data_IF_860916034492
#
_entry.id   IF_860916034492
#
_cell.length_a   1.000
_cell.length_b   1.000
_cell.length_c   1.000
_cell.angle_alpha   90.00
_cell.angle_beta   90.00
_cell.angle_gamma   90.00
#
_symmetry.space_group_name_H-M   'P 1'
#
loop_
_entity.id
_entity.type
_entity.pdbx_description
1 polymer ?
#
# COMPACT_ATOMS: atom_id res chain seq x y z
N UNK A 1 -26.47 14.23 7.88
CA UNK A 1 -24.64 14.34 7.57
C UNK A 1 -24.19 13.53 6.61
N UNK A 2 -23.74 13.66 6.11
CA UNK A 2 -23.19 12.79 4.70
C UNK A 2 -22.27 11.43 5.81
N UNK A 3 -21.89 10.68 5.98
CA UNK A 3 -21.08 9.99 6.47
C UNK A 3 -19.47 10.21 6.25
N UNK A 4 -18.74 10.71 6.85
CA UNK A 4 -17.29 10.83 6.25
C UNK A 4 -16.74 9.39 5.92
N UNK A 5 -17.15 8.12 6.04
CA UNK A 5 -16.31 7.21 5.45
C UNK A 5 -16.88 7.21 4.02
N UNK A 6 -18.14 7.23 4.02
CA UNK A 6 -18.55 7.00 2.50
C UNK A 6 -17.86 8.23 1.49
N UNK A 7 -17.83 9.35 2.26
CA UNK A 7 -17.29 10.80 1.79
C UNK A 7 -16.28 9.95 1.28
N UNK A 8 -14.91 9.98 2.11
CA UNK A 8 -13.52 9.56 1.49
C UNK A 8 -13.25 8.61 0.80
N UNK A 9 -14.18 7.41 0.73
CA UNK A 9 -14.10 6.46 0.07
C UNK A 9 -14.55 7.08 -1.50
N UNK A 10 -15.72 7.49 -1.53
CA UNK A 10 -16.06 8.64 -2.72
C UNK A 10 -15.03 9.39 -3.45
N UNK A 11 -14.56 10.13 -2.55
CA UNK A 11 -13.08 10.89 -2.80
C UNK A 11 -12.29 10.41 -3.17
N UNK A 12 -11.57 8.94 -2.96
CA UNK A 12 -10.50 8.23 -3.67
C UNK A 12 -11.30 7.66 -5.03
N UNK A 13 -12.70 7.58 -5.10
CA UNK A 13 -12.89 7.05 -6.39
C UNK A 13 -12.73 8.36 -7.36
N UNK A 14 -13.25 9.67 -7.19
CA UNK A 14 -13.39 10.86 -7.93
C UNK A 14 -12.12 10.78 -8.26
N UNK A 15 -11.15 11.21 -7.55
CA UNK A 15 -10.10 11.62 -7.49
C UNK A 15 -9.02 10.72 -8.63
N UNK A 16 -9.00 9.18 -8.34
CA UNK A 16 -8.43 8.42 -9.38
C UNK A 16 -9.07 8.43 -10.59
N UNK A 17 -10.35 8.43 -10.68
CA UNK A 17 -10.87 8.56 -12.05
C UNK A 17 -10.83 9.74 -12.97
N UNK A 18 -10.38 10.93 -12.01
CA UNK A 18 -10.53 12.42 -13.02
C UNK A 18 -9.23 12.11 -13.16
N UNK A 19 -7.71 11.77 -12.00
CA UNK A 19 -6.51 11.71 -12.66
C UNK A 19 -5.90 10.75 -14.08
N UNK A 20 -6.72 9.73 -13.54
CA UNK A 20 -6.75 8.70 -14.52
C UNK A 20 -7.45 8.89 -16.09
N UNK A 21 -8.65 10.01 -15.94
CA UNK A 21 -8.79 10.22 -17.24
C UNK A 21 -8.14 11.58 -17.84
N UNK A 22 -7.85 12.62 -17.20
CA UNK A 22 -6.46 13.00 -17.43
C UNK A 22 -5.56 13.08 -17.99
N UNK A 23 -4.96 11.89 -17.80
CA UNK A 23 -3.79 11.13 -18.11
C UNK A 23 -4.19 10.83 -19.62
N UNK A 24 -5.23 10.46 -19.93
CA UNK A 24 -5.91 9.73 -20.76
C UNK A 24 -5.01 8.00 -20.80
N UNK A 25 -4.44 7.85 -19.71
CA UNK A 25 -3.92 6.89 -19.38
C UNK A 25 -3.94 6.12 -17.84
N UNK A 26 -4.01 4.66 -17.74
CA UNK A 26 -4.20 4.26 -16.18
C UNK A 26 -5.29 3.12 -16.27
N UNK A 27 -5.01 2.60 -15.04
CA UNK A 27 -5.80 1.53 -14.94
C UNK A 27 -6.75 1.99 -13.69
N UNK A 28 -8.54 2.20 -14.06
CA UNK A 28 -9.72 2.73 -13.42
C UNK A 28 -10.09 1.93 -12.39
N UNK A 29 -10.06 0.59 -12.51
CA UNK A 29 -11.03 -0.82 -12.25
C UNK A 29 -10.51 -0.72 -10.80
N UNK A 30 -9.12 -0.90 -10.19
CA UNK A 30 -8.66 -1.13 -9.14
C UNK A 30 -8.92 -0.35 -8.19
N UNK A 31 -8.88 1.31 -8.19
CA UNK A 31 -8.90 2.16 -7.77
C UNK A 31 -10.32 2.21 -7.20
N UNK A 32 -11.27 1.98 -7.97
CA UNK A 32 -12.38 2.44 -8.20
C UNK A 32 -13.16 0.98 -6.98
N UNK A 33 -12.99 -0.05 -7.35
CA UNK A 33 -13.39 -1.31 -6.67
C UNK A 33 -12.22 -1.15 -5.35
N UNK A 34 -11.31 -0.96 -4.97
CA UNK A 34 -10.37 -1.38 -3.66
C UNK A 34 -10.28 -0.07 -2.87
N UNK A 35 -11.20 1.13 -3.48
CA UNK A 35 -10.92 2.29 -2.41
C UNK A 35 -11.72 2.00 -0.98
N UNK A 36 -12.53 1.25 -1.02
CA UNK A 36 -13.57 0.67 0.56
C UNK A 36 -12.18 0.12 1.20
N UNK A 37 -11.22 -0.59 0.60
CA UNK A 37 -10.27 -1.45 1.13
C UNK A 37 -9.33 -0.19 2.10
N UNK A 38 -8.87 0.36 0.75
CA UNK A 38 -7.56 1.09 1.34
C UNK A 38 -7.85 2.16 2.35
N UNK A 39 -9.63 2.67 2.29
CA UNK A 39 -10.12 3.08 3.57
C UNK A 39 -9.99 2.50 4.77
N UNK A 40 -10.06 1.87 4.80
CA UNK A 40 -9.89 0.64 5.80
C UNK A 40 -8.60 0.42 6.55
N UNK A 41 -7.89 0.12 5.56
CA UNK A 41 -6.50 -0.19 6.11
C UNK A 41 -5.83 1.19 6.75
N UNK A 42 -5.70 2.07 5.79
CA UNK A 42 -5.66 3.38 6.11
C UNK A 42 -5.62 4.02 7.41
N UNK A 43 -7.11 3.45 7.68
CA UNK A 43 -8.05 3.85 9.03
C UNK A 43 -7.48 3.08 10.48
N UNK A 44 -6.77 2.03 10.11
CA UNK A 44 -6.17 1.16 11.22
C UNK A 44 -4.69 1.02 10.88
N UNK A 45 -4.06 1.46 10.10
CA UNK A 45 -2.94 1.58 10.10
C UNK A 45 -2.06 2.96 11.31
N UNK A 46 -1.34 2.41 11.74
CA UNK A 46 0.43 3.19 12.39
C UNK A 46 1.38 3.83 11.48
N UNK A 47 0.89 5.26 11.47
CA UNK A 47 1.97 5.91 10.79
C UNK A 47 1.99 6.98 10.63
N UNK A 48 2.99 8.05 10.52
CA UNK A 48 3.28 9.21 10.76
C UNK A 48 3.20 9.77 9.22
N UNK A 49 2.22 10.97 8.72
CA UNK A 49 2.71 11.23 7.42
C UNK A 49 3.43 12.32 7.34
N UNK A 50 3.99 12.87 8.40
CA UNK A 50 5.04 14.17 8.42
C UNK A 50 6.35 13.05 8.50
N UNK A 51 6.50 12.17 9.19
CA UNK A 51 7.71 11.26 9.72
C UNK A 51 7.43 9.82 8.27
N UNK A 52 7.64 9.68 6.82
CA UNK A 52 8.01 8.85 6.41
C UNK A 52 8.24 7.71 7.03
N UNK A 53 9.81 7.66 7.41
CA UNK A 53 11.15 7.02 7.96
C UNK A 53 10.41 6.62 9.31
N UNK A 54 9.55 6.99 10.04
CA UNK A 54 9.31 6.38 11.53
C UNK A 54 9.29 4.60 11.40
N UNK A 55 10.34 4.34 11.72
CA UNK A 55 10.77 2.90 12.04
C UNK A 55 9.78 2.00 12.26
N UNK A 56 8.72 2.25 13.29
CA UNK A 56 7.71 1.39 14.13
C UNK A 56 6.29 1.36 13.27
N UNK A 57 6.34 2.14 12.20
CA UNK A 57 5.47 2.12 11.30
C UNK A 57 4.49 1.08 10.40
N UNK A 58 3.35 0.87 10.31
CA UNK A 58 2.59 -0.35 9.64
C UNK A 58 3.47 0.43 8.29
N UNK A 59 3.13 -0.79 7.13
CA UNK A 59 3.45 -0.90 6.06
C UNK A 59 2.50 -1.05 4.86
N UNK A 60 2.27 -0.56 3.70
CA UNK A 60 1.47 -0.66 2.59
C UNK A 60 1.82 -0.89 1.61
N UNK A 61 1.61 -1.99 1.02
CA UNK A 61 2.38 -2.14 0.19
C UNK A 61 1.17 -2.58 -1.42
N UNK A 62 0.73 -1.81 -2.01
CA UNK A 62 0.07 -2.26 -3.02
C UNK A 62 0.94 -2.72 -4.36
N UNK A 63 0.52 -4.32 -4.08
CA UNK A 63 1.09 -5.53 -4.74
C UNK A 63 0.37 -5.34 -6.52
N UNK A 64 -0.70 -5.02 -6.65
CA UNK A 64 -1.16 -4.75 -7.86
C UNK A 64 -0.55 -3.40 -8.27
N UNK A 65 0.07 -2.91 -8.56
CA UNK A 65 1.03 -1.42 -8.77
C UNK A 65 0.35 -0.82 -9.87
N UNK A 66 -0.51 -1.54 -10.99
CA UNK A 66 -1.17 -0.83 -12.14
C UNK A 66 -2.71 0.32 -11.58
N UNK A 67 -2.81 -0.40 -10.50
CA UNK A 67 -3.53 0.66 -9.57
C UNK A 67 -3.43 1.94 -8.76
N UNK A 68 -2.04 2.17 -9.46
CA UNK A 68 -1.05 3.18 -8.75
C UNK A 68 -2.37 4.81 -7.88
N UNK A 69 -2.84 4.95 -8.38
CA UNK A 69 -4.20 5.96 -8.38
C UNK A 69 -4.77 5.68 -6.89
N UNK A 70 -4.95 4.18 -6.38
CA UNK A 70 -5.12 4.44 -5.40
C UNK A 70 -4.63 4.77 -4.05
N UNK A 71 -3.13 4.43 -4.16
CA UNK A 71 -2.39 4.74 -3.47
C UNK A 71 -2.20 6.15 -2.71
N UNK A 72 -1.96 6.98 -4.44
CA UNK A 72 -1.72 8.60 -4.26
C UNK A 72 -2.87 9.21 -3.98
N UNK A 73 -4.00 8.87 -4.28
CA UNK A 73 -5.28 9.54 -4.09
C UNK A 73 -5.44 8.87 -2.03
N UNK A 74 -5.08 7.92 -1.38
CA UNK A 74 -4.56 7.94 0.19
C UNK A 74 -3.73 8.40 0.54
N UNK A 75 -2.57 8.62 -0.14
CA UNK A 75 -1.36 9.49 0.40
C UNK A 75 -1.81 11.11 0.44
N UNK A 76 -2.04 11.35 -0.32
CA UNK A 76 -3.20 12.98 -0.72
C UNK A 76 -4.30 12.75 0.44
N UNK A 77 -4.91 12.03 0.25
CA UNK A 77 -6.10 12.60 1.85
C UNK A 77 -5.60 11.99 2.82
N UNK A 78 -4.66 11.56 3.17
CA UNK A 78 -3.81 10.64 4.46
C UNK A 78 -2.91 11.73 4.87
N UNK A 79 -2.19 12.53 4.37
CA UNK A 79 -1.69 13.67 4.28
C UNK A 79 0.04 13.67 3.72
N UNK A 80 0.29 12.55 3.27
CA UNK A 80 1.63 12.41 3.00
C UNK A 80 2.27 13.18 2.13
N UNK A 81 2.01 14.17 1.99
CA UNK A 81 2.53 15.62 1.21
C UNK A 81 2.45 15.73 -0.27
N UNK A 82 1.41 14.68 -0.13
CA UNK A 82 1.02 15.20 -2.27
C UNK A 82 0.21 16.14 -2.14
N UNK A 83 0.24 17.04 -3.35
CA UNK A 83 -0.80 17.61 -4.00
C UNK A 83 -1.60 17.69 -4.67
N UNK A 84 -3.18 18.66 -4.78
CA UNK A 84 -3.74 18.34 -5.64
C UNK A 84 -2.66 18.66 -6.78
N UNK A 85 -1.71 18.98 -7.18
CA UNK A 85 -1.17 19.28 -8.59
C UNK A 85 -0.63 17.77 -8.86
N UNK A 86 -0.26 17.24 -8.11
CA UNK A 86 0.91 16.20 -7.94
C UNK A 86 0.01 14.78 -8.46
N UNK A 87 -1.68 15.33 -8.08
CA UNK A 87 -2.78 14.08 -8.31
C UNK A 87 -2.84 14.52 -9.87
N UNK A 88 -2.96 15.84 -9.89
CA UNK A 88 -3.18 16.05 -11.41
C UNK A 88 -2.09 15.27 -12.72
N UNK A 89 -1.27 15.81 -12.08
CA UNK A 89 -0.20 15.45 -13.37
C UNK A 89 0.38 13.84 -12.55
N UNK A 90 -0.70 12.87 -12.54
CA UNK A 90 -0.56 11.56 -12.58
C UNK A 90 0.16 10.97 -14.47
N UNK A 91 1.29 10.07 -14.24
CA UNK A 91 1.50 9.84 -15.42
C UNK A 91 2.63 10.74 -16.12
N UNK A 92 2.66 11.62 -15.69
CA UNK A 92 3.26 12.77 -16.67
C UNK A 92 4.86 12.50 -16.32
N UNK A 93 6.04 13.06 -17.14
CA UNK A 93 7.52 12.62 -16.46
C UNK A 93 7.48 13.76 -15.56
N UNK A 94 8.34 13.22 -14.69
CA UNK A 94 8.60 13.80 -13.76
C UNK A 94 7.87 13.99 -12.31
N UNK A 95 6.49 13.92 -12.21
CA UNK A 95 5.50 13.46 -11.95
C UNK A 95 5.82 12.35 -10.38
N UNK A 96 5.25 12.94 -8.86
CA UNK A 96 5.48 12.11 -8.06
C UNK A 96 4.07 10.43 -8.20
N UNK A 97 3.91 11.32 -8.97
CA UNK A 97 2.34 10.41 -9.14
C UNK A 97 2.75 9.38 -10.53
N UNK A 98 3.93 8.48 -10.49
CA UNK A 98 4.18 7.97 -11.81
C UNK A 98 3.19 6.75 -12.82
N UNK A 99 3.06 6.17 -12.75
CA UNK A 99 1.75 5.00 -13.26
C UNK A 99 1.88 4.06 -12.88
N UNK A 100 3.37 3.63 -11.94
CA UNK A 100 3.63 2.21 -10.95
C UNK A 100 3.98 2.94 -9.68
N UNK A 101 3.72 2.58 -8.57
CA UNK A 101 4.46 3.20 -7.55
C UNK A 101 5.71 2.97 -7.65
N UNK A 102 6.93 3.76 -7.08
CA UNK A 102 7.72 3.94 -7.21
C UNK A 102 8.75 4.59 -5.77
N UNK A 103 9.46 3.52 -5.05
CA UNK A 103 9.75 3.95 -3.55
C UNK A 103 11.01 5.15 -4.00
N UNK A 104 11.16 6.03 -3.22
CA UNK A 104 11.71 6.96 -3.04
C UNK A 104 11.54 8.29 -3.96
N UNK A 105 10.21 8.29 -4.95
CA UNK A 105 9.56 9.31 -5.43
C UNK A 105 8.19 9.83 -5.22
N UNK A 106 7.35 8.94 -4.57
CA UNK A 106 5.84 9.57 -4.09
C UNK A 106 6.44 8.95 -2.24
N UNK A 107 6.23 10.27 -1.57
CA UNK A 107 6.56 9.78 -0.03
C UNK A 107 4.99 8.92 0.11
N UNK A 108 5.44 7.83 1.32
CA UNK A 108 4.41 6.83 1.88
C UNK A 108 4.93 5.44 0.91
N UNK A 109 5.63 5.48 -0.12
CA UNK A 109 5.55 4.43 -0.55
C UNK A 109 6.81 3.71 -0.63
N UNK A 110 6.42 2.17 0.18
CA UNK A 110 7.28 1.18 0.56
C UNK A 110 8.24 0.67 -0.29
N UNK A 111 7.64 -0.26 -1.38
CA UNK A 111 8.30 -0.28 -2.13
C UNK A 111 7.89 -0.27 -4.14
N UNK A 112 8.43 -0.04 -4.87
CA UNK A 112 8.12 0.09 -6.28
C UNK A 112 7.75 -1.25 -6.65
N UNK A 113 6.50 -1.12 -7.52
CA UNK A 113 5.66 -2.42 -8.04
C UNK A 113 5.27 -2.08 -9.39
N UNK A 114 4.64 -2.87 -9.97
CA UNK A 114 3.96 -3.13 -11.06
C UNK A 114 3.71 -4.44 -11.84
N UNK A 115 5.13 -5.55 -11.55
CA UNK A 115 5.13 -6.34 -12.10
C UNK A 115 4.38 -7.44 -11.27
N UNK A 116 3.04 -8.05 -11.66
CA UNK A 116 2.08 -8.67 -10.62
C UNK A 116 3.11 -9.46 -9.41
N UNK A 117 2.85 -10.03 -8.54
CA UNK A 117 3.67 -11.07 -7.48
C UNK A 117 4.58 -10.15 -7.20
N UNK A 118 5.08 -9.32 -7.44
CA UNK A 118 6.52 -9.01 -7.06
C UNK A 118 5.93 -8.19 -4.82
N UNK A 119 5.35 -7.39 -5.39
CA UNK A 119 4.88 -6.37 -4.21
C UNK A 119 4.33 -7.35 -2.96
N UNK A 120 3.97 -8.70 -2.90
CA UNK A 120 3.31 -9.75 -1.85
C UNK A 120 4.80 -10.16 -1.63
N UNK A 121 5.86 -10.53 -2.54
CA UNK A 121 7.00 -11.41 -1.71
C UNK A 121 7.65 -10.24 -1.18
N UNK A 122 7.40 -9.10 -1.49
CA UNK A 122 8.24 -7.97 -0.42
C UNK A 122 7.78 -8.06 0.46
N UNK A 123 6.26 -7.91 0.42
CA UNK A 123 5.45 -7.90 1.88
C UNK A 123 5.83 -8.86 3.04
N UNK A 124 5.97 -9.95 2.27
CA UNK A 124 6.02 -11.52 2.86
C UNK A 124 7.92 -10.69 3.77
N UNK A 125 8.87 -10.39 2.78
CA UNK A 125 10.58 -10.31 3.00
C UNK A 125 9.96 -9.27 4.70
N UNK A 126 9.05 -8.14 4.32
CA UNK A 126 9.30 -6.97 5.22
C UNK A 126 8.64 -7.49 6.89
N UNK A 127 7.70 -8.30 6.91
CA UNK A 127 7.16 -8.97 7.61
C UNK A 127 8.12 -9.87 8.48
N UNK A 128 9.37 -10.56 7.82
CA UNK A 128 10.07 -11.45 8.16
C UNK A 128 11.70 -10.94 8.77
N UNK A 129 11.25 -9.38 8.03
CA UNK A 129 12.53 -8.60 8.99
C UNK A 129 11.75 -7.95 9.63
N UNK A 130 10.62 -7.62 10.22
CA UNK A 130 9.71 -7.14 11.06
C UNK A 130 10.35 -7.63 12.43
N UNK A 131 9.41 -9.23 12.12
CA UNK A 131 9.94 -10.50 13.82
C UNK A 131 11.14 -11.05 14.19
N UNK A 132 12.38 -10.89 12.91
CA UNK A 132 13.74 -10.86 13.41
C UNK A 132 14.63 -10.16 13.94
N UNK A 133 13.59 -8.03 13.92
CA UNK A 133 14.04 -7.16 14.83
C UNK A 133 13.07 -7.03 16.13
N UNK A 134 12.02 -7.81 16.16
CA UNK A 134 11.46 -7.68 17.50
C UNK A 134 11.62 -8.84 17.94
N UNK A 135 12.35 -9.74 17.64
CA UNK A 135 13.11 -10.90 18.39
C UNK A 135 14.43 -10.38 18.92
N UNK A 136 15.20 -9.68 18.32
CA UNK A 136 16.03 -9.27 18.49
C UNK A 136 16.26 -7.75 19.59
N UNK A 137 15.38 -7.10 19.66
CA UNK A 137 15.49 -6.21 20.54
C UNK A 137 14.28 -5.64 21.28
N UNK A 138 13.18 -6.21 21.25
CA UNK A 138 12.15 -6.20 21.93
C UNK A 138 12.66 -7.12 23.35
N UNK A 139 11.89 -6.53 24.31
CA UNK A 139 12.05 -6.82 26.03
C UNK A 139 10.27 -6.74 26.47
N UNK A 140 10.53 -7.90 27.59
CA UNK A 140 9.25 -8.02 28.31
C UNK A 140 9.15 -6.70 28.69
N UNK A 141 7.36 -6.23 28.32
CA UNK A 141 7.05 -4.79 28.77
C UNK A 141 7.37 -3.94 27.83
N UNK A 142 8.82 -3.81 26.76
CA UNK A 142 9.08 -2.63 25.73
C UNK A 142 9.05 -3.58 24.25
N UNK A 143 8.07 -3.52 23.66
CA UNK A 143 7.77 -4.05 22.65
C UNK A 143 8.18 -2.44 21.28
N UNK A 144 9.00 -2.15 21.21
CA UNK A 144 9.73 -1.42 20.14
C UNK A 144 9.72 -1.44 18.76
N UNK A 145 9.63 -3.16 18.18
CA UNK A 145 9.44 -3.08 16.75
C UNK A 145 8.16 -4.19 17.34
N UNK A 146 6.63 -3.93 16.73
CA UNK A 146 5.44 -4.18 16.63
C UNK A 146 4.92 -3.67 15.49
N UNK A 147 4.95 -3.97 14.39
CA UNK A 147 3.84 -3.09 13.23
C UNK A 147 4.06 -4.03 12.44
N UNK A 148 2.63 -4.14 11.46
CA UNK A 148 2.14 -4.77 10.26
C UNK A 148 2.87 -3.99 9.13
N UNK A 149 2.69 -5.46 8.13
CA UNK A 149 2.74 -5.21 6.39
C UNK A 149 1.80 -5.67 6.45
N UNK A 150 0.79 -4.89 5.42
CA UNK A 150 -0.44 -4.69 4.79
C UNK A 150 -0.21 -4.91 2.90
N UNK A 151 -0.25 -5.79 2.66
CA UNK A 151 -0.41 -5.95 1.00
C UNK A 151 -1.70 -6.44 0.66
N UNK A 152 -2.07 -5.07 -0.73
CA UNK A 152 -3.16 -5.44 -1.10
C UNK A 152 -2.66 -6.22 -2.57
N UNK A 153 -3.37 -7.02 -3.21
CA UNK A 153 -2.69 -7.68 -4.32
C UNK A 153 -4.24 -8.25 -5.56
N UNK A 154 -4.41 -7.98 -6.51
CA UNK A 154 -5.53 -8.85 -7.28
C UNK A 154 -5.26 -10.24 -7.54
N UNK A 155 -6.44 -10.92 -7.82
CA UNK A 155 -5.72 -12.03 -8.47
C UNK A 155 -4.90 -12.49 -9.16
N UNK A 156 -4.12 -11.90 -10.20
CA UNK A 156 -3.25 -11.98 -11.07
C UNK A 156 -2.14 -11.56 -10.53
N UNK A 157 -1.61 -10.68 -9.29
CA UNK A 157 -1.24 -11.11 -8.34
C UNK A 157 -0.52 -12.71 -8.10
N UNK A 158 -2.09 -13.10 -7.87
CA UNK A 158 -2.00 -15.10 -7.11
C UNK A 158 -1.66 -15.66 -8.30
N UNK A 159 -1.68 -15.61 -9.16
CA UNK A 159 -1.27 -16.44 -10.69
C UNK A 159 0.43 -16.20 -10.48
N UNK A 160 1.21 -15.67 -9.98
CA UNK A 160 2.32 -15.39 -10.31
C UNK A 160 3.57 -16.76 -9.67
N UNK A 161 4.39 -17.46 -10.22
CA UNK A 161 4.91 -17.88 -9.22
C UNK A 161 5.88 -17.68 -8.28
N UNK A 162 6.37 -16.46 -7.91
CA UNK A 162 6.98 -15.50 -6.79
C UNK A 162 6.15 -15.72 -5.92
N UNK A 163 4.68 -15.40 -6.16
CA UNK A 163 4.05 -15.12 -5.07
C UNK A 163 3.58 -16.53 -3.98
N UNK A 164 3.60 -17.54 -5.00
CA UNK A 164 3.14 -19.25 -4.21
C UNK A 164 4.40 -19.66 -3.52
N UNK A 165 5.50 -18.98 -3.86
CA UNK A 165 6.32 -19.35 -3.42
C UNK A 165 6.84 -18.07 -1.74
N UNK A 166 6.59 -17.29 -1.99
CA UNK A 166 6.57 -16.44 -0.76
C UNK A 166 5.53 -17.00 -0.03
N UNK A 167 4.39 -16.89 -0.28
CA UNK A 167 3.08 -17.37 0.24
C UNK A 167 3.51 -18.90 1.32
N UNK A 168 4.25 -20.01 0.49
CA UNK A 168 5.07 -21.04 1.16
C UNK A 168 5.66 -20.86 2.15
N UNK A 169 6.65 -20.07 1.98
CA UNK A 169 7.38 -19.40 2.59
C UNK A 169 6.95 -18.59 4.07
N UNK A 170 6.22 -17.79 3.64
CA UNK A 170 5.62 -17.30 5.22
C UNK A 170 4.93 -18.14 5.88
N UNK A 171 3.99 -19.32 5.48
CA UNK A 171 3.50 -20.53 6.07
C UNK A 171 4.15 -21.18 6.48
N UNK A 172 5.28 -21.44 6.44
CA UNK A 172 6.40 -22.32 6.85
C UNK A 172 6.79 -21.49 8.32
N UNK A 173 7.00 -20.12 8.15
CA UNK A 173 7.48 -19.64 9.39
C UNK A 173 6.46 -19.59 10.22
N UNK A 174 5.65 -20.04 10.15
CA UNK A 174 4.16 -19.48 11.25
C UNK A 174 3.73 -17.99 11.55
N UNK A 175 3.97 -17.48 9.93
CA UNK A 175 3.36 -16.26 10.33
C UNK A 175 1.74 -16.01 9.57
N UNK A 176 0.98 -17.13 9.65
CA UNK A 176 -0.11 -17.42 9.74
C UNK A 176 -1.22 -16.83 10.91
N UNK A 177 -0.66 -16.76 11.85
CA UNK A 177 -1.06 -15.95 12.76
C UNK A 177 -1.25 -14.84 12.83
N UNK A 178 -0.52 -14.04 11.75
CA UNK A 178 -0.16 -12.54 11.58
C UNK A 178 -0.27 -12.40 10.04
N UNK A 179 -1.37 -12.52 9.50
CA UNK A 179 -2.05 -12.90 8.26
C UNK A 179 -3.22 -12.56 8.27
N UNK A 180 -3.80 -11.98 9.02
CA UNK A 180 -4.71 -10.77 8.97
C UNK A 180 -5.18 -9.43 8.29
N UNK A 181 -4.12 -9.34 7.42
CA UNK A 181 -3.67 -7.97 6.67
C UNK A 181 -3.48 -8.55 5.33
N UNK A 182 -3.69 -9.93 4.66
CA UNK A 182 -3.72 -9.91 3.21
C UNK A 182 -5.22 -9.49 2.37
N UNK A 183 -5.43 -8.81 2.11
CA UNK A 183 -6.70 -8.74 1.17
C UNK A 183 -6.08 -8.53 -0.17
N UNK A 184 -6.97 -9.77 -0.83
CA UNK A 184 -7.03 -10.14 -2.03
C UNK A 184 -8.02 -9.30 -2.66
N UNK A 185 -8.30 -8.62 -3.71
CA UNK A 185 -9.20 -8.39 -4.85
C UNK A 185 -9.20 -9.25 -5.72
#
# INVERSE_FOLDING_TARGET
>A
MQDVKQLTVNAIRVLSAEAIQKANSGHPGLPLGAAPIGYAAFTNMTFNPKDTAFDNRDRFILSAGHGSMLDYALYYLFGFGLTKEDIMNFRQLGSKTAGHPEYGVCPGVETSTGPLGQGIANAVGMAIAEDYLANKFNKEGFPIVDHYTIALCGDGCMQEGIENEAASLAGSYFFLTWFPSLFIL
#
